data_IF_763334305953
#
_entry.id   IF_763334305953
#
_cell.length_a   1.000
_cell.length_b   1.000
_cell.length_c   1.000
_cell.angle_alpha   90.00
_cell.angle_beta   90.00
_cell.angle_gamma   90.00
#
_symmetry.space_group_name_H-M   'P 1'
#
loop_
_entity.id
_entity.type
_entity.pdbx_description
1 polymer ?
#
# COMPACT_ATOMS: atom_id res chain seq x y z
N UNK A 1 26.25 14.02 -1.92
CA UNK A 1 25.90 12.89 -0.92
C UNK A 1 25.05 12.15 -1.49
N UNK A 2 23.72 12.86 -1.31
CA UNK A 2 21.99 11.97 -1.38
C UNK A 2 21.94 12.16 -2.72
N UNK A 3 22.71 13.53 -3.77
CA UNK A 3 21.94 13.65 -5.00
C UNK A 3 22.64 12.33 -5.79
N UNK A 4 24.00 11.97 -5.79
CA UNK A 4 24.56 11.18 -5.77
C UNK A 4 24.51 9.71 -6.15
N UNK A 5 23.74 9.35 -5.01
CA UNK A 5 22.51 7.83 -4.70
C UNK A 5 21.64 8.44 -5.64
N UNK A 6 20.76 9.49 -6.22
CA UNK A 6 19.43 9.50 -6.86
C UNK A 6 20.36 9.47 -8.02
N UNK A 7 21.39 9.82 -8.54
CA UNK A 7 21.56 9.77 -10.05
C UNK A 7 22.25 8.08 -10.03
N UNK A 8 22.95 8.13 -9.43
CA UNK A 8 22.96 6.40 -9.63
C UNK A 8 21.87 5.32 -9.40
N UNK A 9 21.03 5.53 -8.82
CA UNK A 9 19.36 5.02 -9.36
C UNK A 9 19.08 5.37 -10.67
N UNK A 10 18.95 6.63 -10.95
CA UNK A 10 18.31 6.59 -12.20
C UNK A 10 19.70 6.37 -13.68
N UNK A 11 20.69 6.18 -13.54
CA UNK A 11 21.59 5.35 -14.14
C UNK A 11 20.96 3.76 -14.64
N UNK A 12 20.77 2.96 -13.48
CA UNK A 12 20.41 1.87 -13.44
C UNK A 12 19.06 1.57 -14.05
N UNK A 13 18.40 2.51 -13.33
CA UNK A 13 16.70 2.67 -14.00
C UNK A 13 16.85 2.67 -15.32
N UNK A 14 17.43 3.46 -15.84
CA UNK A 14 17.21 3.57 -17.37
C UNK A 14 18.08 2.29 -18.15
N UNK A 15 19.04 1.48 -17.41
CA UNK A 15 19.19 0.06 -18.51
C UNK A 15 17.76 -0.88 -18.02
N UNK A 16 17.50 -0.92 -17.05
CA UNK A 16 16.79 -2.16 -16.91
C UNK A 16 15.15 -1.92 -16.71
N UNK A 17 14.32 -0.45 -16.35
CA UNK A 17 12.88 -0.51 -16.60
C UNK A 17 12.92 0.64 -16.31
N UNK A 18 12.78 1.55 -17.55
CA UNK A 18 12.80 3.08 -17.57
C UNK A 18 11.00 3.95 -17.36
N UNK A 19 10.49 2.39 -17.23
CA UNK A 19 9.22 3.05 -16.46
C UNK A 19 8.78 2.90 -14.82
N UNK A 20 10.14 2.45 -14.12
CA UNK A 20 10.34 2.46 -12.75
C UNK A 20 10.51 3.68 -12.02
N UNK A 21 9.50 4.22 -11.13
CA UNK A 21 9.48 5.40 -10.37
C UNK A 21 10.54 5.74 -9.49
N UNK A 22 11.24 6.58 -9.69
CA UNK A 22 12.21 7.39 -8.17
C UNK A 22 11.63 7.94 -7.76
N UNK A 23 11.13 7.96 -6.50
CA UNK A 23 10.73 8.99 -5.43
C UNK A 23 11.76 9.58 -4.69
N UNK A 24 11.76 10.71 -4.35
CA UNK A 24 13.01 11.30 -3.50
C UNK A 24 12.45 11.55 -2.58
N UNK A 25 12.82 10.89 -1.40
CA UNK A 25 12.51 11.42 0.07
C UNK A 25 13.43 12.49 0.64
N UNK A 26 13.30 13.59 1.62
CA UNK A 26 14.30 14.07 2.30
C UNK A 26 13.48 14.79 3.62
N UNK A 27 13.85 14.02 4.48
CA UNK A 27 13.46 13.91 5.96
C UNK A 27 14.24 15.21 7.07
N UNK A 28 15.15 16.36 6.04
CA UNK A 28 15.49 17.28 6.23
C UNK A 28 15.04 18.48 7.29
N UNK A 29 12.99 18.64 6.67
CA UNK A 29 12.40 19.23 7.97
C UNK A 29 12.52 18.86 9.38
N UNK A 30 12.44 17.70 9.52
CA UNK A 30 12.51 17.24 10.96
C UNK A 30 14.23 16.85 11.69
N UNK A 31 15.10 17.36 10.88
CA UNK A 31 16.27 17.30 11.14
C UNK A 31 16.78 17.94 11.99
N UNK A 32 17.84 17.45 13.10
CA UNK A 32 18.55 18.51 14.31
C UNK A 32 18.96 19.60 13.59
N UNK A 33 18.37 20.69 13.48
CA UNK A 33 19.34 22.08 13.04
C UNK A 33 18.46 22.05 11.17
N UNK A 34 17.73 21.49 10.41
CA UNK A 34 17.11 21.57 9.48
C UNK A 34 15.96 22.44 9.28
N UNK A 35 15.32 22.46 8.30
CA UNK A 35 14.71 23.24 7.86
C UNK A 35 13.57 23.03 6.70
N UNK A 36 12.26 23.58 6.61
CA UNK A 36 11.93 23.76 5.09
C UNK A 36 11.91 23.98 3.81
N UNK A 37 13.09 24.98 3.90
CA UNK A 37 13.65 25.41 3.21
C UNK A 37 14.77 24.71 2.26
N UNK A 38 15.75 23.40 3.40
CA UNK A 38 16.73 22.79 3.35
C UNK A 38 15.65 21.89 2.46
N UNK A 39 15.01 21.20 3.36
CA UNK A 39 14.24 20.54 2.97
C UNK A 39 13.47 20.10 1.58
N UNK A 40 12.85 21.42 0.71
CA UNK A 40 12.62 21.73 -0.74
C UNK A 40 13.28 21.50 -1.41
N UNK A 41 14.58 22.41 -1.15
CA UNK A 41 16.03 22.69 -2.09
C UNK A 41 16.45 21.24 -2.40
N UNK A 42 16.74 20.39 -1.17
CA UNK A 42 17.19 19.10 -1.71
C UNK A 42 16.12 18.10 -2.40
N UNK A 43 14.73 18.42 -2.68
CA UNK A 43 13.79 17.25 -3.32
C UNK A 43 14.31 17.83 -4.51
N UNK A 44 14.54 19.20 -4.83
CA UNK A 44 14.66 19.97 -6.18
C UNK A 44 15.84 19.07 -7.07
N UNK A 45 17.01 19.32 -5.81
CA UNK A 45 18.29 19.14 -6.22
C UNK A 45 18.38 17.58 -6.60
N UNK A 46 17.20 16.41 -6.16
CA UNK A 46 17.20 14.95 -6.39
C UNK A 46 16.10 14.99 -7.74
N UNK A 47 15.19 15.83 -7.55
CA UNK A 47 14.12 15.66 -9.43
C UNK A 47 15.46 16.34 -10.60
N UNK A 48 16.39 17.19 -10.01
CA UNK A 48 17.58 17.74 -10.98
C UNK A 48 17.80 16.20 -11.39
N UNK A 49 18.67 15.73 -10.46
CA UNK A 49 19.06 14.39 -10.59
C UNK A 49 18.28 13.19 -11.47
N UNK A 50 17.30 13.03 -11.81
CA UNK A 50 16.41 12.30 -12.24
C UNK A 50 15.69 11.49 -11.26
N UNK A 51 14.99 12.19 -10.48
CA UNK A 51 14.07 11.55 -9.71
C UNK A 51 12.69 12.08 -10.26
N UNK A 52 11.55 11.10 -10.32
CA UNK A 52 10.45 11.34 -10.67
C UNK A 52 9.45 12.57 -10.05
N UNK A 53 9.54 12.23 -8.60
CA UNK A 53 8.72 12.74 -7.43
C UNK A 53 9.16 12.71 -6.61
N UNK A 54 9.01 14.50 -5.75
CA UNK A 54 9.63 14.82 -4.65
C UNK A 54 8.76 14.38 -3.55
N UNK A 55 9.62 13.91 -2.37
CA UNK A 55 8.40 13.57 -0.90
C UNK A 55 9.34 14.35 0.44
N UNK A 56 8.77 15.37 0.88
CA UNK A 56 9.05 16.31 1.72
C UNK A 56 8.48 15.58 2.72
N UNK A 57 9.04 15.08 3.67
CA UNK A 57 8.88 14.82 5.00
C UNK A 57 8.48 15.39 6.15
N UNK A 58 7.24 14.82 7.19
CA UNK A 58 7.22 15.88 8.10
C UNK A 58 6.57 17.70 8.19
N UNK A 59 5.86 18.07 7.03
CA UNK A 59 5.27 19.01 7.41
C UNK A 59 4.54 19.47 8.57
N UNK A 60 4.55 20.25 9.21
CA UNK A 60 3.47 20.42 10.50
C UNK A 60 2.34 21.36 10.10
N UNK A 61 2.18 22.18 9.36
CA UNK A 61 1.19 22.70 9.20
C UNK A 61 0.40 22.69 7.78
N UNK A 62 -0.60 23.44 7.29
CA UNK A 62 -1.25 23.05 5.89
C UNK A 62 -0.44 24.24 5.26
N UNK A 63 0.03 25.55 5.95
CA UNK A 63 0.63 26.79 5.16
C UNK A 63 2.04 26.28 4.62
N UNK A 64 3.11 24.80 5.42
CA UNK A 64 4.35 24.45 4.71
C UNK A 64 4.03 23.24 4.15
N UNK A 65 2.56 22.68 3.80
CA UNK A 65 1.88 21.78 2.90
C UNK A 65 1.66 23.03 1.48
N UNK A 66 1.67 24.07 1.53
CA UNK A 66 1.20 25.02 0.37
C UNK A 66 2.80 25.34 -0.43
N UNK A 67 3.53 25.74 0.72
CA UNK A 67 4.53 26.24 0.37
C UNK A 67 5.54 24.76 -0.21
N UNK A 68 4.85 24.16 -0.03
CA UNK A 68 5.99 22.64 -0.70
C UNK A 68 5.78 22.78 -2.08
N UNK A 69 4.16 22.37 -2.24
CA UNK A 69 3.53 22.33 -3.60
C UNK A 69 3.74 23.62 -4.38
N UNK A 70 4.09 25.19 -3.88
CA UNK A 70 4.17 25.93 -4.50
C UNK A 70 6.26 25.93 -5.24
N UNK A 71 6.83 25.62 -4.11
CA UNK A 71 7.70 25.58 -4.44
C UNK A 71 8.54 24.47 -5.09
N UNK A 72 7.96 23.27 -4.98
CA UNK A 72 8.90 22.25 -5.29
C UNK A 72 8.57 22.13 -7.13
N UNK A 73 9.71 21.67 -7.72
CA UNK A 73 9.92 21.55 -9.28
C UNK A 73 9.27 20.39 -10.01
N UNK A 74 8.24 19.66 -9.31
CA UNK A 74 7.55 18.37 -10.01
C UNK A 74 6.52 18.06 -9.04
N UNK A 75 6.44 16.53 -9.33
CA UNK A 75 4.99 16.37 -8.69
C UNK A 75 5.38 15.69 -6.95
N UNK A 76 4.28 16.22 -6.28
CA UNK A 76 4.56 15.95 -4.94
C UNK A 76 4.09 14.79 -4.23
N UNK A 77 4.71 13.65 -3.79
CA UNK A 77 4.07 12.78 -2.77
C UNK A 77 4.25 13.38 -1.44
N UNK A 78 2.62 13.00 -0.88
CA UNK A 78 2.33 13.49 0.31
C UNK A 78 1.97 12.53 1.25
N UNK A 79 2.87 12.24 2.47
CA UNK A 79 2.72 11.49 3.56
C UNK A 79 1.27 11.94 4.63
N UNK A 80 0.26 11.21 4.42
CA UNK A 80 -0.92 11.29 5.64
C UNK A 80 -0.63 10.90 6.92
N UNK A 81 0.49 10.99 7.67
CA UNK A 81 0.55 10.48 8.96
C UNK A 81 1.59 11.75 9.98
N UNK A 82 1.23 10.70 11.19
CA UNK A 82 2.24 11.79 12.62
C UNK A 82 1.62 13.13 12.62
N UNK A 83 2.62 13.84 12.70
CA UNK A 83 1.90 15.59 12.74
C UNK A 83 1.39 15.77 11.56
N UNK A 84 1.58 15.53 10.74
CA UNK A 84 1.35 16.27 9.35
C UNK A 84 -0.20 16.42 9.20
N UNK A 85 -0.61 17.51 8.44
CA UNK A 85 -2.01 17.83 8.52
C UNK A 85 -2.71 16.64 7.68
N UNK A 86 -3.99 16.31 8.09
CA UNK A 86 -4.58 15.41 7.14
C UNK A 86 -5.65 16.14 5.86
N UNK A 87 -5.93 15.91 4.57
CA UNK A 87 -6.39 16.48 3.80
C UNK A 87 -7.61 15.38 3.16
N UNK A 88 -8.73 16.19 2.88
CA UNK A 88 -9.51 15.25 2.40
C UNK A 88 -9.10 15.08 0.46
N UNK A 89 -10.18 14.01 -0.29
CA UNK A 89 -9.28 14.07 -1.66
C UNK A 89 -9.30 15.16 -2.57
N UNK A 90 -10.57 15.97 -1.94
CA UNK A 90 -10.50 17.17 -2.34
C UNK A 90 -9.54 18.35 -2.29
N UNK A 91 -8.94 18.52 -0.99
CA UNK A 91 -8.21 19.42 -0.92
C UNK A 91 -6.81 18.91 -1.36
N UNK A 92 -6.55 17.84 -1.21
CA UNK A 92 -5.14 17.16 -2.18
C UNK A 92 -5.29 17.56 -3.67
N UNK A 93 -6.18 17.16 -4.13
CA UNK A 93 -6.46 17.94 -5.64
C UNK A 93 -6.00 19.33 -5.83
N UNK A 94 -6.94 20.02 -4.60
CA UNK A 94 -6.69 21.66 -5.39
C UNK A 94 -5.13 21.81 -4.50
N UNK A 95 -4.61 21.38 -3.60
CA UNK A 95 -3.26 21.45 -3.41
C UNK A 95 -2.18 21.00 -4.43
N UNK A 96 -2.86 20.54 -5.54
CA UNK A 96 -2.18 19.97 -6.61
C UNK A 96 -1.05 18.36 -6.42
N UNK A 97 -1.49 17.83 -4.94
CA UNK A 97 -0.66 16.48 -4.74
C UNK A 97 -1.11 15.54 -5.38
N UNK A 98 0.18 15.10 -6.33
CA UNK A 98 0.30 14.23 -7.16
C UNK A 98 -0.38 12.46 -7.10
N UNK A 99 0.35 12.16 -5.32
CA UNK A 99 0.16 11.40 -4.58
C UNK A 99 -0.17 11.13 -3.20
N UNK A 100 -0.86 10.71 -2.70
CA UNK A 100 -1.12 10.52 -1.36
C UNK A 100 -1.25 9.23 -0.76
N UNK A 101 -0.40 8.86 0.37
CA UNK A 101 -0.19 7.74 0.96
C UNK A 101 -0.74 7.96 2.44
N UNK A 102 -0.84 6.66 3.34
CA UNK A 102 -2.07 6.59 4.31
C UNK A 102 -0.98 5.33 5.22
N UNK A 103 0.15 5.57 5.57
CA UNK A 103 1.30 4.33 6.09
C UNK A 103 0.18 3.66 7.62
N UNK A 104 0.45 2.52 7.55
CA UNK A 104 -0.22 2.22 9.20
C UNK A 104 -1.49 1.88 9.20
N UNK A 105 -2.18 2.62 8.38
CA UNK A 105 -3.52 2.64 8.68
C UNK A 105 -4.37 1.16 8.34
N UNK A 106 -3.86 0.42 7.08
CA UNK A 106 -4.14 -0.71 7.16
C UNK A 106 -3.76 -2.13 8.80
N UNK A 107 -2.18 -1.40 9.15
CA UNK A 107 -1.65 -1.97 9.69
C UNK A 107 -2.21 -2.41 11.04
N UNK A 108 -2.60 -0.85 11.73
CA UNK A 108 -3.54 -0.60 12.61
C UNK A 108 -4.99 -0.89 13.02
N UNK A 109 -5.63 -1.06 11.68
CA UNK A 109 -7.01 -1.59 11.73
C UNK A 109 -6.34 -3.28 11.62
N UNK A 110 -5.62 -3.67 11.06
CA UNK A 110 -5.94 -5.12 11.33
C UNK A 110 -5.09 -5.66 13.10
N UNK A 111 -4.19 -4.85 13.43
CA UNK A 111 -3.69 -5.20 14.82
C UNK A 111 -4.88 -4.44 15.98
N UNK A 112 -5.46 -3.33 15.93
CA UNK A 112 -6.77 -3.45 16.52
C UNK A 112 -7.83 -4.20 16.91
N UNK A 113 -8.12 -4.80 15.24
CA UNK A 113 -9.01 -6.09 15.61
C UNK A 113 -8.61 -7.59 16.07
N UNK A 114 -7.50 -7.64 15.89
CA UNK A 114 -7.09 -8.75 16.40
C UNK A 114 -6.31 -9.02 18.34
N UNK A 115 -6.34 -7.66 18.57
CA UNK A 115 -6.50 -7.52 20.08
C UNK A 115 -7.46 -7.53 20.46
N UNK A 116 -8.58 -7.16 20.00
CA UNK A 116 -10.01 -6.96 20.43
C UNK A 116 -10.22 -8.18 20.67
N UNK A 117 -10.50 -9.17 19.43
CA UNK A 117 -10.40 -10.23 19.26
C UNK A 117 -9.94 -11.31 20.58
N UNK A 118 -8.49 -10.92 20.59
CA UNK A 118 -7.68 -12.02 21.67
C UNK A 118 -8.13 -11.40 23.07
N UNK A 119 -8.69 -10.35 23.62
CA UNK A 119 -9.40 -9.87 24.64
C UNK A 119 -10.64 -10.65 24.72
N UNK A 120 -11.83 -10.72 23.65
CA UNK A 120 -12.69 -11.53 23.92
C UNK A 120 -12.60 -13.01 23.91
N UNK A 121 -11.51 -13.64 23.33
CA UNK A 121 -11.38 -14.99 23.07
C UNK A 121 -10.94 -15.64 25.05
N UNK A 122 -9.81 -14.30 25.24
CA UNK A 122 -9.38 -15.01 26.82
C UNK A 122 -10.60 -15.13 27.63
N UNK A 123 -11.89 -14.35 27.36
CA UNK A 123 -12.94 -13.99 28.54
C UNK A 123 -13.71 -15.33 27.90
N UNK A 124 -13.97 -16.08 26.54
CA UNK A 124 -14.74 -17.09 26.62
C UNK A 124 -14.79 -17.07 24.52
N UNK A 125 -14.16 -18.85 24.85
CA UNK A 125 -13.30 -19.26 23.54
C UNK A 125 -15.04 -19.39 22.53
N UNK A 126 -16.24 -19.08 22.74
CA UNK A 126 -17.02 -18.99 21.75
C UNK A 126 -17.14 -17.81 20.74
N UNK A 127 -16.71 -17.06 21.44
CA UNK A 127 -16.38 -15.34 20.73
C UNK A 127 -15.85 -15.94 19.23
N UNK A 128 -15.01 -16.64 18.91
CA UNK A 128 -14.54 -17.28 18.03
C UNK A 128 -15.44 -17.36 16.91
N UNK A 129 -16.79 -18.20 17.34
CA UNK A 129 -17.82 -18.56 16.47
C UNK A 129 -18.60 -17.21 16.12
N UNK A 130 -18.51 -16.64 17.04
CA UNK A 130 -19.54 -15.25 16.67
C UNK A 130 -18.89 -14.25 16.07
N UNK A 131 -17.25 -13.71 15.96
CA UNK A 131 -16.75 -13.35 14.60
C UNK A 131 -16.71 -13.97 13.32
N UNK A 132 -16.42 -15.53 13.52
CA UNK A 132 -16.52 -15.95 11.65
C UNK A 132 -17.64 -15.71 11.57
N UNK A 133 -18.92 -15.73 12.20
CA UNK A 133 -20.05 -15.53 11.57
C UNK A 133 -20.55 -14.03 11.10
N UNK A 134 -19.93 -13.28 11.73
CA UNK A 134 -19.86 -11.85 11.64
C UNK A 134 -18.75 -11.27 10.35
N UNK A 135 -18.18 -12.19 9.84
CA UNK A 135 -17.16 -12.13 8.51
C UNK A 135 -17.54 -13.04 7.08
N UNK A 136 -18.96 -13.86 7.43
CA UNK A 136 -19.21 -14.61 6.52
C UNK A 136 -20.20 -13.37 5.23
N UNK A 137 -19.69 -13.82 4.14
CA UNK A 137 -20.02 -13.13 3.34
C UNK A 137 -19.01 -11.83 2.94
N UNK A 138 -18.09 -11.63 3.75
CA UNK A 138 -17.35 -10.62 3.62
C UNK A 138 -16.16 -11.45 2.56
N UNK A 139 -15.22 -10.75 1.58
CA UNK A 139 -14.06 -10.95 0.57
C UNK A 139 -13.17 -11.61 1.28
N UNK A 140 -12.76 -11.22 2.41
CA UNK A 140 -11.53 -12.60 3.40
C UNK A 140 -12.59 -13.14 4.18
N UNK A 141 -13.72 -13.68 4.51
CA UNK A 141 -14.12 -14.27 4.73
C UNK A 141 -13.79 -15.55 5.03
N UNK A 142 -13.78 -16.08 3.27
CA UNK A 142 -13.13 -17.19 3.01
C UNK A 142 -11.77 -17.24 2.44
N UNK A 143 -10.64 -17.74 3.21
CA UNK A 143 -9.35 -17.11 2.69
C UNK A 143 -8.73 -18.23 1.52
N UNK A 144 -9.56 -18.96 0.98
CA UNK A 144 -9.16 -19.81 -0.02
C UNK A 144 -9.60 -19.22 -1.53
N UNK A 145 -10.83 -18.14 -1.30
CA UNK A 145 -11.36 -17.64 -2.15
C UNK A 145 -10.68 -16.11 -2.62
N UNK A 146 -10.48 -15.44 -1.34
CA UNK A 146 -9.13 -14.16 -1.10
C UNK A 146 -8.20 -15.15 -1.65
N UNK A 147 -7.82 -15.64 -1.46
CA UNK A 147 -6.69 -16.09 -2.06
C UNK A 147 -6.14 -16.54 -3.60
N UNK A 148 -7.61 -16.03 -4.13
CA UNK A 148 -7.36 -16.74 -5.28
C UNK A 148 -7.16 -18.29 -5.37
N UNK A 149 -8.16 -19.06 -5.01
CA UNK A 149 -7.62 -20.62 -5.36
C UNK A 149 -8.51 -21.37 -6.39
N UNK A 150 -9.78 -20.17 -6.67
CA UNK A 150 -10.28 -20.48 -7.92
C UNK A 150 -9.01 -20.13 -9.61
N UNK A 151 -8.21 -19.68 -8.74
CA UNK A 151 -7.17 -19.06 -10.12
C UNK A 151 -6.00 -20.30 -10.45
N UNK A 152 -5.88 -20.74 -9.11
CA UNK A 152 -5.09 -21.81 -9.11
C UNK A 152 -5.49 -23.44 -9.54
N UNK A 153 -6.78 -23.34 -9.27
CA UNK A 153 -7.98 -24.75 -10.03
C UNK A 153 -7.84 -24.51 -11.51
N UNK A 154 -8.33 -22.92 -12.14
CA UNK A 154 -8.43 -23.21 -13.15
C UNK A 154 -6.51 -23.66 -14.16
N UNK A 155 -5.48 -22.93 -13.31
CA UNK A 155 -4.28 -23.45 -13.98
C UNK A 155 -4.08 -24.75 -14.00
N UNK A 156 -4.27 -25.52 -12.64
CA UNK A 156 -4.11 -26.74 -12.34
C UNK A 156 -5.02 -28.06 -13.28
N UNK A 157 -5.95 -27.57 -13.60
CA UNK A 157 -6.99 -28.15 -14.61
C UNK A 157 -6.36 -27.76 -16.15
N UNK A 158 -5.85 -26.73 -16.39
CA UNK A 158 -4.92 -26.42 -17.84
C UNK A 158 -3.52 -27.43 -17.92
N UNK A 159 -2.87 -27.08 -16.74
CA UNK A 159 -1.22 -27.83 -17.06
C UNK A 159 -0.88 -28.48 -16.47
N UNK A 160 -1.98 -29.33 -15.25
CA UNK A 160 -1.45 -30.76 -14.74
C UNK A 160 -2.17 -32.19 -15.43
N UNK A 161 -1.50 -33.09 -15.16
CA UNK A 161 -2.10 -34.34 -15.60
C UNK A 161 -3.26 -34.43 -15.22
N UNK A 162 -4.17 -35.05 -15.41
CA UNK A 162 -5.52 -35.10 -14.58
C UNK A 162 -5.33 -36.93 -13.85
N UNK A 163 -4.84 -37.42 -13.99
CA UNK A 163 -4.42 -38.63 -12.74
C UNK A 163 -3.61 -37.88 -11.48
N UNK A 164 -2.60 -37.02 -11.89
CA UNK A 164 -1.64 -35.97 -10.91
C UNK A 164 -3.21 -35.39 -9.95
N UNK A 165 -4.07 -34.82 -10.74
CA UNK A 165 -5.24 -33.86 -10.25
C UNK A 165 -6.03 -34.75 -9.41
N UNK A 166 -6.47 -35.86 -9.82
CA UNK A 166 -7.05 -36.97 -9.39
C UNK A 166 -6.85 -37.11 -8.52
N UNK A 167 -5.47 -37.81 -8.03
CA UNK A 167 -4.85 -38.26 -6.44
C UNK A 167 -4.56 -37.27 -5.75
N UNK A 168 -4.22 -36.02 -6.25
CA UNK A 168 -4.25 -34.24 -5.16
C UNK A 168 -5.67 -34.28 -4.43
N UNK A 169 -6.58 -34.71 -4.92
CA UNK A 169 -7.97 -33.86 -4.52
C UNK A 169 -8.66 -35.60 -4.30
N UNK A 170 -7.93 -36.25 -4.09
CA UNK A 170 -8.77 -37.97 -3.82
C UNK A 170 -8.90 -37.51 -2.39
N UNK A 171 -10.23 -37.60 -1.91
CA UNK A 171 -10.80 -38.20 -0.46
C UNK A 171 -10.45 -36.42 0.34
N UNK A 172 -10.53 -35.39 -0.60
CA UNK A 172 -10.99 -34.13 -0.32
C UNK A 172 -12.73 -33.76 -0.28
N UNK A 173 -13.52 -34.22 0.79
CA UNK A 173 -14.69 -34.30 1.16
C UNK A 173 -14.46 -32.62 1.50
N UNK A 174 -14.31 -31.63 1.30
CA UNK A 174 -14.04 -30.08 1.39
C UNK A 174 -15.06 -29.68 -0.14
N UNK A 175 -16.52 -29.76 0.51
CA UNK A 175 -17.56 -29.23 -0.58
C UNK A 175 -17.77 -27.81 -0.80
N UNK A 176 -16.42 -27.07 -1.32
CA UNK A 176 -16.29 -26.13 -2.25
C UNK A 176 -16.19 -26.56 -3.63
N UNK A 177 -17.77 -26.47 -4.25
CA UNK A 177 -18.28 -26.49 -5.46
C UNK A 177 -18.00 -24.94 -5.84
N UNK A 178 -17.23 -24.68 -6.94
CA UNK A 178 -16.91 -23.79 -7.21
C UNK A 178 -18.28 -23.64 -8.07
N UNK A 179 -18.74 -22.27 -7.15
CA UNK A 179 -20.49 -21.76 -7.94
C UNK A 179 -19.51 -21.14 -9.15
N UNK A 180 -20.28 -21.54 -10.16
CA UNK A 180 -20.16 -20.83 -11.73
C UNK A 180 -20.36 -19.54 -11.74
N UNK A 181 -18.91 -18.34 -10.87
CA UNK A 181 -19.14 -16.90 -11.37
C UNK A 181 -18.93 -16.46 -13.07
N UNK A 182 -19.27 -17.38 -14.02
CA UNK A 182 -19.71 -16.78 -14.90
C UNK A 182 -20.89 -16.04 -15.17
N UNK A 183 -21.11 -15.10 -14.31
CA UNK A 183 -22.44 -14.45 -13.96
C UNK A 183 -21.96 -13.02 -13.12
N UNK A 184 -21.54 -12.63 -12.82
CA UNK A 184 -20.96 -11.81 -12.17
C UNK A 184 -19.80 -10.83 -13.33
N UNK A 185 -20.18 -10.24 -14.04
CA UNK A 185 -19.59 -9.49 -15.07
C UNK A 185 -21.06 -8.79 -15.28
N UNK A 186 -21.35 -7.65 -15.18
CA UNK A 186 -21.94 -6.41 -15.74
C UNK A 186 -21.81 -5.41 -14.98
#
# INVERSE_FOLDING_TARGET
EAVGKVRAAHDVRLQLDPDFLLIARSDARGANGGSLDEAIDRVNAYLDAGADMAFVEGPTSVAEVERICASVKGPVLYNQTGVSPKFSQAQLNELGIAMAIVPNAMTRCAVTAMYDLALALREDPLRESEFMASIKGHPCGDMHEFAGFAEVRAMEDRYLPKDELEAKYDGAEHGWKADDTSKAAV
#
